data_IF_985730014235
#
_entry.id   IF_985730014235
#
_cell.length_a   1.000
_cell.length_b   1.000
_cell.length_c   1.000
_cell.angle_alpha   90.00
_cell.angle_beta   90.00
_cell.angle_gamma   90.00
#
_symmetry.space_group_name_H-M   'P 1'
#
loop_
_entity.id
_entity.type
_entity.pdbx_description
1 polymer ?
#
# COMPACT_ATOMS: atom_id res chain seq x y z
N UNK A 1 -21.77 -6.53 23.20
CA UNK A 1 -20.30 -6.80 22.06
C UNK A 1 -20.22 -7.34 21.11
N UNK A 2 -20.11 -6.74 19.94
CA UNK A 2 -19.62 -7.56 18.46
C UNK A 2 -18.77 -8.55 18.48
N UNK A 3 -19.08 -9.76 18.39
CA UNK A 3 -17.66 -11.12 18.32
C UNK A 3 -17.06 -10.59 16.71
N UNK A 4 -15.93 -10.07 16.71
CA UNK A 4 -15.32 -10.65 15.29
C UNK A 4 -14.40 -12.03 15.65
N UNK A 5 -14.27 -12.31 14.45
CA UNK A 5 -13.26 -13.42 14.20
C UNK A 5 -12.32 -12.66 13.59
N UNK A 6 -11.13 -13.74 14.56
CA UNK A 6 -9.96 -13.37 15.10
C UNK A 6 -9.24 -14.99 14.22
N UNK A 7 -7.81 -14.70 13.29
CA UNK A 7 -6.85 -15.84 13.58
C UNK A 7 -6.45 -16.26 14.15
N UNK A 8 -6.39 -17.17 14.87
CA UNK A 8 -5.89 -18.39 16.10
C UNK A 8 -4.94 -19.20 15.37
N UNK A 9 -3.96 -19.61 15.82
CA UNK A 9 -2.81 -20.54 15.86
C UNK A 9 -3.59 -22.17 15.95
N UNK A 10 -3.30 -22.65 15.16
CA UNK A 10 -3.74 -24.38 15.52
C UNK A 10 -2.72 -24.85 16.34
N UNK A 11 -3.09 -25.95 17.04
CA UNK A 11 -1.97 -26.57 17.19
C UNK A 11 -1.02 -27.71 16.97
N UNK A 12 -1.87 -27.66 15.87
CA UNK A 12 -1.30 -28.86 14.52
C UNK A 12 -1.48 -28.07 13.46
N UNK A 13 -0.18 -27.63 12.88
CA UNK A 13 -0.08 -27.02 12.02
C UNK A 13 -0.76 -27.77 10.58
N UNK A 14 -1.43 -27.46 9.38
CA UNK A 14 -1.99 -28.12 8.11
C UNK A 14 -0.49 -28.33 7.35
N UNK A 15 -0.20 -29.48 6.78
CA UNK A 15 0.90 -29.62 6.22
C UNK A 15 0.37 -29.24 4.56
N UNK A 16 1.68 -28.79 4.06
CA UNK A 16 1.53 -28.13 3.17
C UNK A 16 2.64 -28.85 1.88
N UNK A 17 2.05 -28.90 1.07
CA UNK A 17 2.57 -29.78 -0.26
C UNK A 17 3.05 -28.85 -1.67
N UNK A 18 3.78 -29.28 -2.38
CA UNK A 18 4.45 -28.53 -3.44
C UNK A 18 3.49 -29.41 -4.44
N UNK A 19 2.44 -28.93 -5.23
CA UNK A 19 1.13 -29.46 -6.12
C UNK A 19 2.13 -29.49 -7.65
N UNK A 20 2.19 -31.00 -8.38
CA UNK A 20 2.70 -31.49 -9.48
C UNK A 20 1.34 -30.59 -10.40
N UNK A 21 2.00 -29.81 -11.28
CA UNK A 21 1.72 -28.77 -12.35
C UNK A 21 0.42 -28.31 -11.54
N UNK A 22 0.43 -27.65 -10.42
CA UNK A 22 -0.45 -27.06 -9.64
C UNK A 22 -1.86 -27.46 -9.17
N UNK A 23 -2.12 -29.13 -10.06
CA UNK A 23 -3.06 -30.06 -9.64
C UNK A 23 -3.49 -30.55 -7.83
N UNK A 24 -4.76 -29.86 -7.53
CA UNK A 24 -4.41 -30.44 -5.84
C UNK A 24 -4.28 -31.54 -5.81
N UNK A 25 -4.90 -32.81 -6.23
CA UNK A 25 -4.96 -33.66 -5.96
C UNK A 25 -3.56 -34.69 -6.07
N UNK A 26 -2.69 -34.20 -7.00
CA UNK A 26 -1.10 -34.24 -7.13
C UNK A 26 -0.48 -33.70 -6.15
N UNK A 27 -0.03 -34.62 -5.07
CA UNK A 27 0.46 -33.90 -4.35
C UNK A 27 2.02 -34.09 -4.32
N UNK A 28 3.12 -33.75 -4.08
CA UNK A 28 4.73 -33.21 -4.07
C UNK A 28 5.16 -33.42 -2.74
N UNK A 29 6.40 -33.22 -2.81
CA UNK A 29 6.91 -33.45 -1.29
C UNK A 29 6.38 -32.75 -0.41
N UNK A 30 6.04 -33.03 1.13
CA UNK A 30 5.80 -32.24 2.25
C UNK A 30 7.20 -31.07 2.40
N UNK A 31 6.31 -29.72 2.57
CA UNK A 31 6.68 -28.27 3.17
C UNK A 31 6.13 -27.71 4.44
N UNK A 32 7.48 -27.00 4.73
CA UNK A 32 7.08 -26.40 6.07
C UNK A 32 6.87 -24.70 5.53
N UNK A 33 6.62 -23.80 6.63
CA UNK A 33 6.81 -22.68 6.17
C UNK A 33 8.68 -21.90 6.00
N UNK A 34 8.45 -21.43 5.16
CA UNK A 34 9.59 -21.11 4.64
C UNK A 34 9.50 -19.79 3.84
N UNK A 35 10.91 -19.06 3.64
CA UNK A 35 11.02 -17.70 2.96
C UNK A 35 11.70 -18.06 1.42
N UNK A 36 11.58 -17.26 0.67
CA UNK A 36 12.27 -17.21 -0.35
C UNK A 36 13.48 -17.28 -0.44
N UNK A 37 14.36 -17.60 -0.88
CA UNK A 37 16.09 -18.05 -0.69
C UNK A 37 16.94 -16.85 -1.47
N UNK A 38 16.34 -15.64 -2.44
CA UNK A 38 16.83 -14.50 -2.59
C UNK A 38 16.42 -13.85 -1.81
N UNK A 39 15.67 -13.92 -0.72
CA UNK A 39 15.26 -13.05 0.40
C UNK A 39 16.08 -13.25 1.70
N UNK A 40 16.53 -12.22 2.73
CA UNK A 40 17.10 -12.74 3.88
C UNK A 40 16.83 -13.88 4.52
N UNK A 41 17.36 -14.21 4.94
CA UNK A 41 17.31 -15.62 6.07
C UNK A 41 15.87 -15.18 7.21
N UNK A 42 15.11 -16.72 7.19
CA UNK A 42 14.52 -16.67 8.54
C UNK A 42 15.02 -16.20 9.91
N UNK A 43 14.58 -15.55 10.57
CA UNK A 43 15.15 -15.25 12.05
C UNK A 43 15.54 -16.52 12.96
N UNK A 44 17.04 -16.44 13.06
CA UNK A 44 16.95 -17.38 13.93
C UNK A 44 16.51 -17.61 15.40
N UNK A 45 15.82 -18.73 15.80
CA UNK A 45 14.76 -18.78 17.11
C UNK A 45 13.73 -18.19 16.94
N UNK A 46 13.37 -17.59 15.70
CA UNK A 46 11.73 -16.94 15.72
C UNK A 46 10.90 -18.07 15.23
N UNK A 47 9.73 -18.10 15.70
CA UNK A 47 8.38 -19.19 15.53
C UNK A 47 8.47 -19.52 14.24
N UNK A 48 7.97 -20.10 13.38
CA UNK A 48 7.14 -20.54 12.25
C UNK A 48 5.77 -20.23 11.81
N UNK A 49 5.41 -19.09 12.06
CA UNK A 49 4.24 -19.11 12.13
C UNK A 49 3.93 -17.60 11.74
N UNK A 50 2.65 -17.19 11.91
CA UNK A 50 2.37 -15.61 11.19
C UNK A 50 3.36 -14.66 12.08
N UNK A 51 3.54 -14.48 13.25
CA UNK A 51 4.26 -13.75 14.50
C UNK A 51 5.50 -13.65 13.66
N UNK A 52 6.31 -14.72 13.51
CA UNK A 52 8.00 -15.15 13.10
C UNK A 52 7.59 -14.47 11.51
N UNK A 53 6.22 -14.49 10.49
CA UNK A 53 6.77 -14.01 9.53
C UNK A 53 6.36 -12.45 9.34
N UNK A 54 5.72 -11.68 10.26
CA UNK A 54 5.95 -10.68 10.64
C UNK A 54 7.03 -9.88 10.49
N UNK A 55 7.55 -10.47 12.01
CA UNK A 55 9.47 -10.08 12.37
C UNK A 55 10.10 -10.43 11.22
N UNK A 56 10.01 -11.39 10.57
CA UNK A 56 10.67 -11.30 8.68
C UNK A 56 10.41 -10.29 8.06
N UNK A 57 9.41 -9.57 7.88
CA UNK A 57 9.11 -8.99 7.22
C UNK A 57 9.23 -7.25 7.13
N UNK A 58 9.18 -7.06 8.48
CA UNK A 58 9.16 -5.91 9.50
C UNK A 58 11.17 -5.68 9.81
N UNK A 59 11.91 -6.21 9.73
CA UNK A 59 12.88 -6.60 9.34
C UNK A 59 14.11 -5.42 8.91
N UNK A 60 14.79 -4.67 9.67
CA UNK A 60 15.31 -3.33 9.03
C UNK A 60 16.11 -3.89 7.77
N UNK A 61 16.77 -4.88 7.73
CA UNK A 61 17.50 -5.71 6.48
C UNK A 61 16.15 -6.23 4.99
N UNK A 62 15.38 -6.43 5.72
CA UNK A 62 14.26 -6.65 4.86
C UNK A 62 13.83 -5.48 3.52
N UNK A 63 14.44 -5.95 2.43
CA UNK A 63 14.63 -5.37 1.17
C UNK A 63 12.80 -4.71 0.82
N UNK A 64 12.31 -5.36 0.47
CA UNK A 64 11.00 -4.90 -0.40
C UNK A 64 9.53 -4.36 0.72
N UNK A 65 9.71 -5.04 1.86
CA UNK A 65 8.49 -4.17 2.55
C UNK A 65 8.00 -2.53 2.83
N UNK A 66 9.27 -2.32 3.14
CA UNK A 66 9.54 -0.89 3.07
C UNK A 66 9.32 -0.18 1.76
N UNK A 67 10.07 -0.37 0.83
CA UNK A 67 10.22 0.19 -0.15
C UNK A 67 8.65 -0.09 -1.09
N UNK A 68 8.12 -0.96 -0.97
CA UNK A 68 6.23 -1.71 -1.54
C UNK A 68 5.87 -0.66 -1.00
N UNK A 69 5.47 -0.42 0.60
CA UNK A 69 4.30 0.16 1.37
C UNK A 69 4.87 1.62 0.82
N UNK A 70 6.11 2.27 0.95
CA UNK A 70 6.40 3.70 0.61
C UNK A 70 5.74 4.03 -1.05
N UNK A 71 6.01 3.45 -1.80
CA UNK A 71 5.67 3.40 -3.11
C UNK A 71 4.13 3.44 -3.57
N UNK A 72 3.53 2.73 -2.48
CA UNK A 72 1.78 2.96 -2.81
C UNK A 72 1.56 3.92 -2.15
N UNK A 73 1.78 4.76 -0.68
CA UNK A 73 1.98 5.56 -0.14
C UNK A 73 1.88 6.81 -1.23
N UNK A 74 3.29 6.60 -1.92
CA UNK A 74 3.95 7.62 -3.21
C UNK A 74 2.75 7.87 -4.24
N UNK A 75 2.00 6.77 -4.92
CA UNK A 75 1.42 6.37 -5.61
C UNK A 75 -0.45 7.33 -5.43
N UNK A 76 -0.02 6.62 -4.17
CA UNK A 76 -1.78 7.46 -3.51
C UNK A 76 -1.50 9.18 -3.65
N UNK A 77 -0.56 9.77 -3.75
CA UNK A 77 -0.37 10.96 -3.83
C UNK A 77 -0.23 11.56 -4.71
N UNK A 78 0.99 10.82 -5.58
CA UNK A 78 0.63 11.61 -7.24
C UNK A 78 0.54 10.72 -7.82
N UNK A 79 -0.55 9.91 -7.82
CA UNK A 79 -1.24 9.21 -8.80
C UNK A 79 -0.44 7.99 -9.68
N UNK A 80 1.00 8.35 -9.50
CA UNK A 80 1.58 6.82 -10.43
C UNK A 80 3.04 6.70 -9.35
N UNK A 81 3.83 5.48 -8.75
CA UNK A 81 4.02 4.98 -7.95
C UNK A 81 5.65 5.32 -8.78
N UNK A 82 6.88 5.69 -7.55
CA UNK A 82 8.40 5.80 -8.37
C UNK A 82 8.61 4.09 -8.88
N UNK A 83 7.76 3.26 -8.55
CA UNK A 83 8.19 2.20 -9.21
C UNK A 83 6.47 2.01 -10.31
N UNK A 84 6.44 1.84 -11.65
CA UNK A 84 5.07 2.36 -11.92
C UNK A 84 4.36 1.01 -11.66
N UNK A 85 4.88 -0.72 -11.80
CA UNK A 85 4.30 -1.56 -11.49
C UNK A 85 4.22 -1.81 -9.99
N UNK A 86 3.41 -1.61 -9.19
CA UNK A 86 3.30 -1.32 -7.58
C UNK A 86 3.05 -2.73 -7.24
N UNK A 87 2.36 -3.85 -7.97
CA UNK A 87 2.33 -5.10 -7.93
C UNK A 87 3.93 -5.93 -8.32
N UNK A 88 4.37 -5.12 -8.89
CA UNK A 88 5.72 -6.43 -9.58
C UNK A 88 7.03 -5.28 -9.03
N UNK A 89 7.41 -6.11 -7.89
CA UNK A 89 9.06 -5.18 -7.82
C UNK A 89 10.01 -6.63 -7.92
N UNK A 90 9.73 -7.89 -8.70
CA UNK A 90 10.36 -8.86 -9.29
C UNK A 90 11.16 -8.18 -10.71
N UNK A 91 11.90 -9.24 -11.35
CA UNK A 91 12.58 -9.03 -12.54
C UNK A 91 11.89 -8.69 -13.82
N UNK A 92 10.06 -8.66 -13.38
CA UNK A 92 9.59 -8.63 -14.73
C UNK A 92 8.59 -7.21 -14.33
N UNK A 93 8.84 -6.59 -13.20
CA UNK A 93 9.11 -5.39 -12.58
C UNK A 93 9.55 -4.09 -13.36
N UNK A 94 9.15 -3.19 -13.55
CA UNK A 94 9.46 -1.35 -14.04
C UNK A 94 10.98 -0.99 -12.80
N UNK A 95 11.87 -0.61 -13.45
CA UNK A 95 12.97 -0.20 -12.52
C UNK A 95 12.27 1.01 -12.18
N UNK A 96 12.69 1.28 -10.76
CA UNK A 96 12.01 2.84 -10.24
C UNK A 96 13.34 3.73 -11.31
N UNK A 97 12.25 4.58 -11.28
CA UNK A 97 13.08 6.02 -12.13
C UNK A 97 13.99 6.72 -10.78
N UNK A 98 14.11 6.74 -9.79
CA UNK A 98 14.27 7.12 -8.72
C UNK A 98 14.64 6.55 -7.77
N UNK A 99 15.66 5.78 -7.89
CA UNK A 99 16.38 4.59 -6.91
C UNK A 99 16.66 5.18 -5.18
N UNK A 100 17.43 5.90 -5.60
CA UNK A 100 17.75 6.87 -4.30
C UNK A 100 16.81 7.64 -3.56
N UNK A 101 15.69 8.28 -4.23
CA UNK A 101 14.73 8.33 -3.62
C UNK A 101 13.89 7.37 -2.54
N UNK A 102 13.42 6.30 -3.39
CA UNK A 102 12.76 5.24 -3.38
C UNK A 102 13.33 4.65 -1.45
N UNK A 103 14.63 4.72 -2.12
CA UNK A 103 15.64 4.28 -1.12
C UNK A 103 15.93 4.78 0.34
N UNK A 104 15.81 5.98 0.12
CA UNK A 104 15.54 7.23 1.31
C UNK A 104 14.58 7.09 2.07
N UNK A 105 13.57 7.07 1.28
CA UNK A 105 11.84 7.32 1.90
C UNK A 105 11.63 5.84 2.63
N UNK A 106 12.07 4.94 1.84
CA UNK A 106 11.83 3.45 2.73
C UNK A 106 12.53 3.33 4.32
N UNK A 107 13.66 3.87 3.67
CA UNK A 107 14.53 3.99 5.55
C UNK A 107 14.33 5.09 6.06
N UNK A 108 13.80 6.04 6.01
CA UNK A 108 13.52 6.95 6.73
C UNK A 108 12.05 6.07 7.62
N UNK A 109 11.03 5.42 6.83
CA UNK A 109 9.89 5.09 6.84
C UNK A 109 9.74 4.21 8.26
N UNK A 110 11.00 3.10 8.08
CA UNK A 110 11.61 2.00 9.02
C UNK A 110 12.69 2.89 10.48
N UNK A 111 12.88 4.03 10.16
CA UNK A 111 13.90 4.67 10.88
C UNK A 111 12.63 5.40 11.94
N UNK A 112 11.57 6.16 11.35
CA UNK A 112 10.10 6.62 12.32
C UNK A 112 9.25 5.40 12.89
N UNK A 113 10.30 4.19 13.09
CA UNK A 113 9.13 3.42 13.44
C UNK A 113 7.85 2.79 12.48
N UNK A 114 8.37 3.08 11.45
CA UNK A 114 6.28 2.60 10.74
C UNK A 114 5.59 4.06 11.19
N UNK A 115 5.97 4.93 11.22
CA UNK A 115 5.09 6.45 11.32
C UNK A 115 4.18 6.52 9.78
N UNK A 116 3.36 6.09 9.46
CA UNK A 116 2.77 6.71 8.30
C UNK A 116 1.96 8.36 8.13
N UNK A 117 1.94 8.81 9.39
CA UNK A 117 1.70 10.32 9.56
C UNK A 117 3.11 10.79 9.08
N UNK A 118 3.93 10.57 9.35
CA UNK A 118 5.49 11.33 9.31
C UNK A 118 6.02 11.10 7.84
N UNK A 119 5.18 9.95 7.80
CA UNK A 119 5.99 10.18 6.40
C UNK A 119 4.90 10.31 5.01
N UNK A 120 3.95 10.54 5.00
CA UNK A 120 2.72 11.54 4.26
C UNK A 120 3.15 13.18 4.84
N UNK A 121 3.92 13.59 5.77
CA UNK A 121 3.91 14.94 6.10
C UNK A 121 5.06 15.34 5.39
N UNK A 122 5.95 14.38 5.42
CA UNK A 122 7.31 14.78 4.47
C UNK A 122 7.41 14.86 2.85
N UNK A 123 6.26 14.15 2.68
CA UNK A 123 6.22 13.88 0.97
C UNK A 123 5.37 15.10 1.20
N UNK A 124 4.31 15.77 1.62
CA UNK A 124 3.53 16.58 1.18
C UNK A 124 3.84 17.66 1.74
N UNK A 125 4.71 17.88 2.24
CA UNK A 125 5.80 19.15 2.77
C UNK A 125 6.55 19.11 1.73
N UNK A 126 7.17 18.57 0.60
CA UNK A 126 7.97 18.72 -0.50
C UNK A 126 7.82 19.64 -1.05
N UNK A 127 9.08 19.88 -1.91
CA UNK A 127 9.02 20.95 -2.82
C UNK A 127 8.19 20.51 -4.26
N UNK A 128 8.59 19.22 -4.58
CA UNK A 128 7.91 18.44 -5.54
C UNK A 128 6.65 18.52 -5.51
N UNK A 129 5.68 17.99 -4.42
CA UNK A 129 4.20 17.82 -4.10
C UNK A 129 3.36 19.13 -3.82
N UNK A 130 4.63 20.49 -3.36
CA UNK A 130 3.92 21.27 -3.76
C UNK A 130 3.98 22.60 -4.61
N UNK A 131 4.05 22.10 -6.32
CA UNK A 131 4.56 22.48 -6.99
C UNK A 131 3.32 22.97 -7.72
N UNK A 132 3.23 24.18 -8.84
CA UNK A 132 1.80 24.03 -9.74
C UNK A 132 1.39 22.62 -10.23
N UNK A 133 0.19 22.36 -10.62
CA UNK A 133 -0.16 21.26 -11.37
C UNK A 133 -0.34 21.90 -12.48
N UNK A 134 -0.20 23.15 -12.94
CA UNK A 134 -0.47 23.70 -14.48
C UNK A 134 0.78 23.31 -15.30
N UNK A 135 0.91 23.08 -16.68
CA UNK A 135 1.97 22.77 -17.10
C UNK A 135 1.79 23.33 -18.90
N UNK A 136 2.42 23.63 -19.58
CA UNK A 136 2.14 23.92 -21.45
C UNK A 136 1.99 22.92 -22.19
N UNK A 137 1.23 23.12 -22.95
CA UNK A 137 0.60 21.90 -24.04
C UNK A 137 2.23 20.94 -24.05
N UNK A 138 3.32 21.69 -24.65
CA UNK A 138 4.37 21.08 -25.13
C UNK A 138 5.11 20.39 -23.68
N UNK A 139 4.92 20.76 -22.57
CA UNK A 139 5.58 19.89 -21.27
C UNK A 139 4.86 18.54 -21.03
N UNK A 140 3.14 19.17 -21.04
CA UNK A 140 2.28 17.41 -21.19
C UNK A 140 2.88 16.59 -22.57
N UNK A 141 3.01 17.14 -23.57
CA UNK A 141 3.38 16.47 -24.07
C UNK A 141 4.93 15.74 -24.00
N UNK A 142 5.80 15.81 -23.89
CA UNK A 142 7.17 15.69 -23.22
C UNK A 142 7.14 14.40 -22.44
N UNK A 143 6.22 15.08 -21.43
CA UNK A 143 6.43 14.43 -19.91
C UNK A 143 4.52 14.11 -19.39
N UNK A 144 3.75 13.28 -20.35
CA UNK A 144 2.40 13.11 -20.12
C UNK A 144 2.29 12.28 -18.66
N UNK A 145 2.68 11.09 -18.06
CA UNK A 145 3.03 10.63 -17.01
C UNK A 145 3.51 11.47 -16.13
N UNK A 146 4.16 12.73 -15.98
CA UNK A 146 4.99 13.54 -15.17
C UNK A 146 5.84 12.59 -14.21
N UNK A 147 6.48 11.77 -14.77
CA UNK A 147 7.84 10.82 -14.66
C UNK A 147 8.58 11.63 -13.88
N UNK A 148 9.30 13.10 -14.55
CA UNK A 148 10.34 13.75 -14.38
C UNK A 148 9.74 14.69 -13.33
N UNK A 149 8.62 14.37 -12.75
CA UNK A 149 7.90 15.35 -11.44
C UNK A 149 8.10 16.86 -11.51
N UNK A 150 8.24 17.11 -12.83
CA UNK A 150 8.46 18.38 -13.37
C UNK A 150 6.93 19.28 -13.03
N UNK A 151 5.92 18.63 -12.47
CA UNK A 151 4.82 19.51 -12.14
C UNK A 151 4.00 18.89 -10.73
N UNK A 152 3.05 18.93 -10.16
CA UNK A 152 2.24 18.74 -9.16
C UNK A 152 1.51 17.83 -9.32
N UNK A 153 0.72 16.83 -8.81
CA UNK A 153 0.14 16.08 -8.98
C UNK A 153 -0.97 16.26 -9.55
N UNK A 154 -2.05 15.71 -10.39
CA UNK A 154 -2.98 15.98 -10.85
C UNK A 154 -3.67 14.59 -11.08
N UNK A 155 -4.83 14.34 -10.30
CA UNK A 155 -5.31 12.90 -10.80
C UNK A 155 -6.85 12.69 -9.67
N UNK A 156 -7.27 12.04 -9.88
CA UNK A 156 -8.96 11.71 -9.62
C UNK A 156 -8.59 11.57 -8.01
N UNK A 157 -9.16 12.14 -7.19
CA UNK A 157 -9.34 10.98 -5.62
C UNK A 157 -10.41 10.55 -5.83
N UNK A 158 -10.61 9.62 -4.93
CA UNK A 158 -11.87 8.60 -4.71
C UNK A 158 -12.55 9.69 -3.84
N UNK A 159 -13.67 9.42 -4.11
CA UNK A 159 -14.77 9.41 -3.99
C UNK A 159 -15.37 10.02 -1.94
N UNK A 160 -14.48 9.01 -1.23
CA UNK A 160 -14.57 9.11 -0.07
C UNK A 160 -13.54 10.53 0.45
N UNK A 161 -12.72 10.13 -0.22
CA UNK A 161 -11.46 11.26 -0.01
C UNK A 161 -11.41 13.05 -0.06
N UNK A 162 -12.24 13.03 -1.00
CA UNK A 162 -12.74 14.39 -2.12
C UNK A 162 -14.21 14.54 -0.57
N UNK A 163 -14.94 13.51 -0.19
CA UNK A 163 -15.83 13.75 1.00
C UNK A 163 -15.36 14.21 2.71
N UNK A 164 -14.18 13.57 2.58
CA UNK A 164 -13.49 14.20 3.99
C UNK A 164 -12.79 14.93 3.52
N UNK A 165 -12.18 15.59 2.36
CA UNK A 165 -11.60 16.87 2.19
C UNK A 165 -12.94 18.16 2.74
N UNK A 166 -13.47 17.98 1.84
CA UNK A 166 -14.97 18.95 2.37
C UNK A 166 -15.23 18.76 3.57
N UNK A 167 -15.34 17.89 4.40
CA UNK A 167 -15.52 17.99 5.66
C UNK A 167 -14.77 18.35 6.95
N UNK A 168 -13.12 18.27 6.01
CA UNK A 168 -12.00 18.95 6.67
C UNK A 168 -12.17 20.22 6.71
N UNK A 169 -12.12 21.09 5.75
CA UNK A 169 -12.24 22.44 4.88
C UNK A 169 -13.36 23.05 5.95
N UNK A 170 -14.73 22.59 5.96
CA UNK A 170 -15.42 22.91 6.52
C UNK A 170 -15.53 23.41 7.86
N UNK A 171 -14.97 22.00 8.88
CA UNK A 171 -14.84 22.15 10.08
C UNK A 171 -15.55 21.19 10.32
N UNK A 172 -16.86 20.73 10.32
CA UNK A 172 -17.55 19.64 10.29
C UNK A 172 -17.27 18.06 10.24
N UNK A 173 -16.11 17.69 10.10
CA UNK A 173 -15.26 16.56 9.56
C UNK A 173 -14.96 15.98 11.68
N UNK A 174 -15.80 14.77 11.73
CA UNK A 174 -15.83 14.68 13.21
C UNK A 174 -14.95 12.88 13.25
N UNK A 175 -13.40 13.53 13.87
CA UNK A 175 -12.19 12.35 13.76
C UNK A 175 -12.85 11.34 14.73
N UNK A 176 -13.85 10.30 14.16
CA UNK A 176 -13.99 9.36 14.94
C UNK A 176 -14.23 8.17 14.19
N UNK A 177 -12.85 6.90 14.75
CA UNK A 177 -12.58 5.59 14.21
C UNK A 177 -13.19 4.38 14.50
N UNK A 178 -13.62 3.68 13.68
CA UNK A 178 -14.82 2.47 13.83
C UNK A 178 -16.02 2.92 14.33
N UNK A 179 -16.90 1.83 14.03
CA UNK A 179 -18.36 2.01 14.48
C UNK A 179 -19.04 1.20 13.01
N UNK A 180 -20.78 1.75 13.35
CA UNK A 180 -21.15 1.27 12.68
C UNK A 180 -20.90 2.26 11.24
N UNK A 181 -20.98 1.44 9.53
CA UNK A 181 -21.23 2.63 8.32
C UNK A 181 -22.46 3.37 8.69
N UNK A 182 -22.70 4.42 8.16
CA UNK A 182 -23.18 5.48 8.67
C UNK A 182 -24.09 5.94 6.60
N UNK A 183 -25.04 6.31 6.52
CA UNK A 183 -25.34 7.06 5.10
C UNK A 183 -24.68 8.25 5.33
N UNK A 184 -23.96 8.60 4.29
CA UNK A 184 -23.80 9.96 3.87
C UNK A 184 -24.30 11.48 3.86
N UNK A 185 -25.63 10.81 3.41
CA UNK A 185 -26.53 11.30 2.47
C UNK A 185 -28.32 10.71 2.53
N UNK A 186 -29.36 11.23 3.07
CA UNK A 186 -30.26 10.65 1.86
C UNK A 186 -30.42 10.85 0.76
N UNK A 187 -30.08 9.88 -0.20
CA UNK A 187 -30.57 10.30 -1.74
C UNK A 187 -31.78 9.80 -2.13
N UNK A 188 -32.50 10.83 -3.28
CA UNK A 188 -33.53 10.53 -3.59
C UNK A 188 -33.47 8.84 -3.67
N UNK A 189 -34.63 8.36 -4.17
CA UNK A 189 -34.89 7.27 -4.51
C UNK A 189 -34.36 6.88 -6.28
N UNK A 190 -34.11 7.65 -6.65
CA UNK A 190 -33.88 7.61 -8.20
C UNK A 190 -31.92 7.57 -8.25
N UNK A 191 -31.53 7.47 -7.07
CA UNK A 191 -30.45 7.31 -6.81
C UNK A 191 -29.55 6.04 -5.92
N UNK A 192 -31.03 5.59 -4.88
CA UNK A 192 -30.63 4.08 -4.61
C UNK A 192 -30.51 2.97 -5.37
N UNK A 193 -30.42 3.13 -6.36
CA UNK A 193 -30.57 2.12 -7.48
C UNK A 193 -28.76 2.03 -8.11
N UNK A 194 -28.43 3.33 -7.98
CA UNK A 194 -27.09 3.49 -8.69
C UNK A 194 -25.54 3.24 -7.46
N UNK A 195 -26.14 3.49 -6.35
CA UNK A 195 -25.45 3.68 -5.13
C UNK A 195 -25.30 2.11 -3.94
N UNK A 196 -25.40 1.09 -4.78
CA UNK A 196 -24.68 0.07 -4.01
C UNK A 196 -22.96 -0.30 -3.67
N UNK A 197 -22.18 1.09 -3.74
CA UNK A 197 -20.89 0.56 -3.62
C UNK A 197 -20.62 0.13 -2.40
N UNK A 198 -20.22 -0.86 -2.80
CA UNK A 198 -19.91 -2.21 -1.35
C UNK A 198 -18.79 -1.49 -0.58
N UNK A 199 -18.93 -0.89 0.75
CA UNK A 199 -17.63 -0.64 1.06
C UNK A 199 -16.36 -1.75 2.00
#
# INVERSE_FOLDING_TARGET
AKDIMVMRETDRPKLAYVLKRGEYQQRGEAVGPETPAALPAFPAGAPRNRLGLARWLTAPDHPLLARVTVNRFWQSLFGRGLVKTSEDFGTQGEQPEYPELLDWLAGEFVRSGWDVKALHRTIVRSGTYRQRSFSSAEQMADDPENVLLARGPRHRWPAEVIRDQALAVSGLLVEKMGGAPVNGYDAPESFKQIGRAHV
#
